data_IF_062617304909
#
_entry.id   IF_062617304909
#
_cell.length_a   1.000
_cell.length_b   1.000
_cell.length_c   1.000
_cell.angle_alpha   90.00
_cell.angle_beta   90.00
_cell.angle_gamma   90.00
#
_symmetry.space_group_name_H-M   'P 1'
#
loop_
_entity.id
_entity.type
_entity.pdbx_description
1 polymer ?
#
# COMPACT_ATOMS: atom_id res chain seq x y z
N UNK A 1 -8.05 7.51 -1.63
CA UNK A 1 -7.95 6.43 -1.98
C UNK A 1 -8.39 6.20 -3.37
N UNK A 2 -9.69 6.37 -3.69
CA UNK A 2 -10.45 6.10 -4.99
C UNK A 2 -9.75 6.87 -6.06
N UNK A 3 -9.81 8.17 -6.18
CA UNK A 3 -9.37 8.88 -7.08
C UNK A 3 -7.92 8.34 -7.66
N UNK A 4 -6.86 8.12 -6.40
CA UNK A 4 -5.26 7.49 -6.55
C UNK A 4 -5.46 5.93 -7.78
N UNK A 5 -6.50 5.38 -7.67
CA UNK A 5 -6.48 3.90 -8.22
C UNK A 5 -7.52 4.70 -9.64
N UNK A 6 -8.23 5.48 -9.70
CA UNK A 6 -9.04 5.83 -11.12
C UNK A 6 -7.65 6.73 -11.61
N UNK A 7 -6.77 7.43 -10.89
CA UNK A 7 -5.53 7.76 -11.86
C UNK A 7 -4.64 7.24 -12.23
N UNK A 8 -4.67 6.32 -11.45
CA UNK A 8 -3.58 4.47 -12.07
C UNK A 8 -4.27 4.06 -13.13
N UNK A 9 -5.71 3.30 -13.11
CA UNK A 9 -6.09 3.05 -14.47
C UNK A 9 -6.50 3.84 -15.47
N UNK A 10 -6.18 5.49 -15.64
CA UNK A 10 -6.30 6.22 -16.68
C UNK A 10 -4.76 6.48 -16.87
N UNK A 11 -3.95 5.71 -16.21
CA UNK A 11 -2.24 6.20 -16.64
C UNK A 11 -1.80 4.74 -16.59
N UNK A 12 -1.82 3.79 -16.59
CA UNK A 12 -1.74 2.35 -16.72
C UNK A 12 -1.95 1.22 -16.72
N UNK A 13 -3.47 1.55 -16.85
CA UNK A 13 -4.35 0.56 -17.15
C UNK A 13 -4.26 -0.16 -15.74
N UNK A 14 -5.17 -1.85 -16.17
CA UNK A 14 -5.51 -2.56 -14.74
C UNK A 14 -4.89 -2.75 -13.63
N UNK A 15 -5.17 -2.73 -12.30
CA UNK A 15 -4.49 -2.97 -11.17
C UNK A 15 -4.45 -4.06 -10.98
N UNK A 16 -4.51 -4.82 -11.42
CA UNK A 16 -4.53 -6.32 -11.01
C UNK A 16 -3.30 -7.21 -11.30
N UNK A 17 -2.66 -7.44 -10.52
CA UNK A 17 -1.49 -8.48 -10.26
C UNK A 17 -0.39 -6.91 -10.36
N UNK A 18 -0.38 -6.14 -10.11
CA UNK A 18 0.67 -4.85 -9.59
C UNK A 18 0.76 -4.94 -8.29
N UNK A 19 2.01 -4.26 -8.14
CA UNK A 19 2.61 -3.88 -6.88
C UNK A 19 2.72 -2.15 -6.57
N UNK A 20 2.23 -1.87 -5.15
CA UNK A 20 1.99 -0.86 -4.50
C UNK A 20 2.90 -0.62 -3.34
N UNK A 21 3.66 0.61 -3.47
CA UNK A 21 4.31 0.64 -2.43
C UNK A 21 3.58 1.97 -1.49
N UNK A 22 3.76 1.60 -0.10
CA UNK A 22 3.56 2.48 0.63
C UNK A 22 4.72 2.99 1.86
N UNK A 23 5.20 4.35 1.63
CA UNK A 23 6.15 4.65 2.32
C UNK A 23 5.83 5.57 3.28
N UNK A 24 5.72 5.13 4.99
CA UNK A 24 5.21 6.42 5.74
C UNK A 24 4.71 6.05 6.58
N UNK A 25 3.67 6.39 7.49
CA UNK A 25 2.87 6.12 8.88
C UNK A 25 1.50 5.50 8.07
N UNK A 26 1.29 4.34 9.18
CA UNK A 26 0.06 3.77 8.56
C UNK A 26 -0.92 4.15 8.93
N UNK A 27 -1.31 5.75 8.68
CA UNK A 27 -2.25 6.11 8.80
C UNK A 27 -3.72 6.00 7.66
N UNK A 28 -4.41 6.63 7.86
CA UNK A 28 -6.26 6.37 7.80
C UNK A 28 -6.21 5.88 5.99
N UNK A 29 -5.08 6.69 5.23
CA UNK A 29 -4.80 6.24 4.09
C UNK A 29 -4.08 5.22 3.83
N UNK A 30 -2.89 4.62 4.58
CA UNK A 30 -2.08 3.72 4.10
C UNK A 30 -3.59 2.31 4.87
N UNK A 31 -3.91 2.29 5.79
CA UNK A 31 -5.04 1.36 6.11
C UNK A 31 -6.43 1.34 5.02
N UNK A 32 -6.72 2.26 4.43
CA UNK A 32 -7.52 2.40 3.01
C UNK A 32 -7.10 1.59 1.77
N UNK A 33 -5.94 1.88 1.61
CA UNK A 33 -4.68 1.11 0.63
C UNK A 33 -4.97 -0.48 0.28
N UNK A 34 -4.52 -0.97 2.25
CA UNK A 34 -4.67 -2.50 2.24
C UNK A 34 -5.84 -2.95 2.29
N UNK A 35 -7.07 -2.19 2.15
CA UNK A 35 -8.93 -2.77 1.90
C UNK A 35 -8.53 -3.17 0.38
N UNK A 36 -7.76 -1.86 -0.31
CA UNK A 36 -8.04 -1.81 -1.82
C UNK A 36 -7.57 -2.77 -2.51
N UNK A 37 -6.45 -3.01 -1.74
CA UNK A 37 -5.67 -4.26 -2.45
C UNK A 37 -5.96 -5.75 -2.71
N UNK A 38 -6.83 -5.73 -1.25
CA UNK A 38 -7.81 -6.92 -1.49
C UNK A 38 -8.93 -7.12 -2.28
N UNK A 39 -9.59 -5.62 -2.47
CA UNK A 39 -10.43 -5.45 -3.22
C UNK A 39 -10.88 -5.83 -4.65
N UNK A 40 -9.45 -4.85 -4.97
CA UNK A 40 -8.60 -5.02 -6.49
C UNK A 40 -7.71 -5.49 -6.90
N UNK A 41 -7.26 -6.97 -6.01
CA UNK A 41 -6.70 -7.78 -6.47
C UNK A 41 -4.90 -7.42 -7.05
N UNK A 42 -4.36 -6.05 -6.53
CA UNK A 42 -2.95 -5.69 -6.61
C UNK A 42 -2.33 -6.11 -4.94
N UNK A 43 -0.90 -6.09 -5.08
CA UNK A 43 0.19 -6.59 -3.84
C UNK A 43 0.52 -5.17 -2.89
N UNK A 44 0.22 -4.70 -1.98
CA UNK A 44 0.94 -3.58 -1.77
C UNK A 44 2.23 -3.81 -0.55
N UNK A 45 3.30 -3.22 -0.76
CA UNK A 45 4.26 -3.73 0.33
C UNK A 45 4.31 -1.90 1.18
N UNK A 46 4.27 -2.41 2.15
CA UNK A 46 4.77 -1.00 3.26
C UNK A 46 5.71 -0.94 4.11
N UNK A 47 6.35 0.03 3.57
CA UNK A 47 7.68 0.48 5.01
C UNK A 47 6.77 1.75 5.90
N UNK A 48 7.14 1.28 7.17
CA UNK A 48 6.74 2.11 8.43
C UNK A 48 7.65 2.64 9.12
N UNK A 49 7.70 3.49 9.82
CA UNK A 49 8.64 3.58 11.33
C UNK A 49 7.83 3.00 12.39
N UNK A 50 9.22 2.60 13.09
CA UNK A 50 7.86 1.99 14.34
C UNK A 50 7.40 2.34 15.26
N UNK A 51 6.58 1.75 15.45
CA UNK A 51 5.25 2.65 16.34
C UNK A 51 4.03 3.18 15.84
N UNK A 52 4.23 3.24 14.34
CA UNK A 52 3.38 3.60 13.17
C UNK A 52 2.74 2.89 12.08
N UNK A 53 2.71 1.43 12.79
CA UNK A 53 2.11 0.11 11.87
C UNK A 53 0.44 0.44 11.62
N UNK A 54 0.38 0.47 10.28
CA UNK A 54 -0.50 0.25 10.05
C UNK A 54 -1.90 -0.79 11.18
N UNK A 55 -2.80 -0.74 11.10
CA UNK A 55 -3.89 -1.99 12.26
C UNK A 55 -3.39 -3.25 12.13
N UNK A 56 -3.13 -3.42 12.99
CA UNK A 56 -2.24 -4.93 12.62
C UNK A 56 -3.42 -6.09 12.49
N UNK A 57 -4.92 -5.76 12.60
CA UNK A 57 -6.00 -6.80 12.60
C UNK A 57 -6.07 -6.71 11.00
N UNK A 58 -6.21 -5.16 9.90
CA UNK A 58 -5.51 -5.33 8.85
C UNK A 58 -4.60 -6.00 8.11
N UNK A 59 -3.36 -5.97 8.95
CA UNK A 59 -2.23 -6.51 8.46
C UNK A 59 -2.27 -8.43 8.48
N UNK A 60 -2.82 -9.05 9.80
CA UNK A 60 -3.19 -10.20 9.52
C UNK A 60 -4.46 -10.82 8.69
N UNK A 61 -5.38 -10.01 8.44
CA UNK A 61 -6.55 -10.29 7.55
C UNK A 61 -6.00 -10.61 6.14
N UNK A 62 -5.19 -9.31 5.99
CA UNK A 62 -5.10 -8.95 4.35
C UNK A 62 -3.78 -9.24 4.04
N UNK A 63 -2.85 -10.41 5.15
CA UNK A 63 -1.43 -10.64 4.78
C UNK A 63 -1.29 -11.07 3.52
N UNK A 64 -2.41 -12.10 2.46
CA UNK A 64 -2.25 -12.35 1.10
C UNK A 64 -2.26 -11.41 0.38
N UNK A 65 -2.13 -10.46 0.22
CA UNK A 65 -2.11 -8.94 -0.52
C UNK A 65 -1.03 -7.69 0.24
N UNK A 66 -0.94 -8.00 1.45
CA UNK A 66 -0.45 -7.03 2.36
C UNK A 66 0.39 -6.91 3.16
N UNK A 67 1.86 -6.40 2.92
CA UNK A 67 3.38 -6.81 3.66
C UNK A 67 3.80 -5.85 4.18
N UNK A 68 4.07 -5.77 5.36
CA UNK A 68 4.83 -5.01 5.48
C UNK A 68 6.26 -5.48 6.06
N UNK A 69 7.51 -4.08 4.89
CA UNK A 69 8.27 -4.64 5.12
C UNK A 69 9.65 -3.64 5.65
N UNK A 70 10.76 -3.61 5.51
CA UNK A 70 11.80 -3.04 6.60
C UNK A 70 12.04 -1.74 5.72
N UNK A 71 12.33 -1.72 4.90
CA UNK A 71 13.04 -0.65 4.40
C UNK A 71 12.24 0.29 3.44
N UNK A 72 12.15 1.58 2.97
CA UNK A 72 11.69 2.09 2.30
C UNK A 72 11.90 1.51 0.61
N UNK A 73 13.30 0.98 0.06
CA UNK A 73 14.04 0.86 -0.85
C UNK A 73 12.75 -0.92 -0.83
N UNK A 74 13.00 -1.55 0.04
CA UNK A 74 12.26 -2.93 0.09
C UNK A 74 11.11 -2.57 -0.54
N UNK A 75 10.16 -1.61 0.06
CA UNK A 75 8.86 -1.50 -0.20
C UNK A 75 8.56 -0.94 -2.37
N UNK A 76 9.48 0.19 -2.87
CA UNK A 76 9.66 0.33 -4.05
C UNK A 76 10.24 -0.24 -4.71
N UNK A 77 11.22 -1.40 -4.60
CA UNK A 77 11.16 -2.29 -5.53
C UNK A 77 10.26 -3.22 -6.12
N UNK A 78 10.56 -2.21 -7.64
CA UNK A 78 9.52 -3.54 -8.54
C UNK A 78 8.12 -3.04 -8.23
N UNK A 79 7.71 -1.78 -7.33
CA UNK A 79 6.57 -0.85 -7.56
C UNK A 79 6.53 -0.37 -8.58
N UNK A 80 4.83 -0.79 -9.30
CA UNK A 80 4.05 0.23 -10.17
C UNK A 80 3.62 1.85 -9.47
N UNK A 81 3.09 1.71 -8.28
CA UNK A 81 3.12 3.03 -7.92
C UNK A 81 3.58 3.00 -6.32
N UNK A 82 4.32 4.45 -6.15
CA UNK A 82 4.49 4.74 -4.80
C UNK A 82 3.76 5.89 -4.14
N UNK A 83 3.63 5.29 -3.28
CA UNK A 83 2.72 6.41 -2.14
C UNK A 83 2.90 6.35 -0.87
N UNK A 84 3.25 8.03 -0.59
CA UNK A 84 3.30 8.69 0.47
C UNK A 84 2.21 9.87 1.17
N UNK A 85 2.29 9.61 2.35
CA UNK A 85 1.59 10.78 3.11
C UNK A 85 2.41 11.77 4.13
N UNK A 86 1.76 13.17 4.36
CA UNK A 86 2.92 13.91 5.67
C UNK A 86 2.66 13.10 6.47
N UNK A 87 3.92 13.34 7.89
CA UNK A 87 3.82 12.82 8.66
C UNK A 87 2.85 13.74 10.03
N UNK A 88 2.69 12.45 10.86
CA UNK A 88 0.94 13.07 12.44
C UNK A 88 1.96 13.27 13.27
#
# INVERSE_FOLDING_TARGET
>A
ILADLQTFIEHRGSLKGKIFAWIGDGNNMCNSYIHAAHLLGFQLNIACPYGFEPDPALLEEYKHCATLVKTAEDAATGAHLIATDVWT
#
